data_IF_158381914981
#
_entry.id   IF_158381914981
#
_cell.length_a   1.000
_cell.length_b   1.000
_cell.length_c   1.000
_cell.angle_alpha   90.00
_cell.angle_beta   90.00
_cell.angle_gamma   90.00
#
_symmetry.space_group_name_H-M   'P 1'
#
loop_
_entity.id
_entity.type
_entity.pdbx_description
1 polymer ?
#
# COMPACT_ATOMS: atom_id res chain seq x y z
N UNK A 4 2.67 -11.32 19.44
CA UNK A 4 2.72 -10.23 18.44
C UNK A 4 2.59 -10.81 17.03
N UNK A 5 1.35 -10.93 16.58
CA UNK A 5 1.06 -11.45 15.26
C UNK A 5 -0.23 -10.81 14.74
N UNK A 6 -0.08 -9.73 13.99
CA UNK A 6 -1.21 -9.00 13.42
C UNK A 6 -2.09 -9.91 12.59
N UNK A 7 -1.46 -10.72 11.74
CA UNK A 7 -2.19 -11.64 10.89
C UNK A 7 -1.23 -12.71 10.36
N UNK A 8 -0.72 -13.52 11.29
CA UNK A 8 0.24 -14.59 10.98
C UNK A 8 1.60 -14.02 10.59
N UNK A 9 1.68 -13.54 9.35
CA UNK A 9 2.91 -12.96 8.82
C UNK A 9 2.64 -12.47 7.41
N UNK A 10 3.39 -11.46 6.98
CA UNK A 10 3.22 -10.91 5.65
C UNK A 10 4.47 -11.15 4.82
N UNK A 11 4.31 -11.87 3.72
CA UNK A 11 5.41 -12.18 2.83
C UNK A 11 5.12 -11.66 1.43
N UNK A 12 6.15 -11.11 0.78
CA UNK A 12 6.02 -10.54 -0.56
C UNK A 12 5.09 -9.34 -0.55
N UNK A 13 4.86 -8.78 0.62
CA UNK A 13 3.96 -7.64 0.77
C UNK A 13 4.66 -6.34 0.41
N UNK A 14 4.83 -6.11 -0.88
CA UNK A 14 5.47 -4.90 -1.37
C UNK A 14 4.68 -4.33 -2.54
N UNK A 15 4.87 -3.04 -2.79
CA UNK A 15 4.18 -2.38 -3.89
C UNK A 15 5.15 -2.07 -5.02
N UNK A 16 4.61 -1.80 -6.19
CA UNK A 16 5.39 -1.52 -7.37
C UNK A 16 4.72 -0.49 -8.27
N UNK A 17 5.51 0.08 -9.17
CA UNK A 17 5.02 1.08 -10.12
C UNK A 17 4.75 0.40 -11.46
N UNK A 18 3.49 0.27 -11.80
CA UNK A 18 3.11 -0.36 -13.05
C UNK A 18 2.21 0.57 -13.84
N UNK A 19 2.69 0.96 -15.00
CA UNK A 19 1.98 1.85 -15.89
C UNK A 19 1.60 3.14 -15.15
N UNK A 20 2.57 3.68 -14.42
CA UNK A 20 2.38 4.91 -13.63
C UNK A 20 1.21 4.75 -12.66
N UNK A 21 1.08 3.54 -12.11
CA UNK A 21 0.00 3.23 -11.18
C UNK A 21 0.54 2.34 -10.07
N UNK A 22 -0.05 2.48 -8.90
CA UNK A 22 0.36 1.71 -7.74
C UNK A 22 -0.23 0.31 -7.79
N UNK A 23 0.61 -0.68 -7.56
CA UNK A 23 0.19 -2.07 -7.57
C UNK A 23 0.79 -2.81 -6.38
N UNK A 24 -0.08 -3.41 -5.57
CA UNK A 24 0.36 -4.13 -4.38
C UNK A 24 0.02 -5.60 -4.53
N UNK A 25 1.02 -6.44 -4.30
CA UNK A 25 0.84 -7.88 -4.37
C UNK A 25 1.41 -8.51 -3.12
N UNK A 26 0.78 -9.57 -2.64
CA UNK A 26 1.21 -10.27 -1.44
C UNK A 26 0.48 -11.58 -1.29
N UNK A 27 1.06 -12.48 -0.53
CA UNK A 27 0.45 -13.76 -0.27
C UNK A 27 -0.64 -13.61 0.80
N UNK A 28 -1.86 -13.97 0.45
CA UNK A 28 -2.99 -13.87 1.36
C UNK A 28 -3.61 -15.23 1.57
N UNK A 29 -4.13 -15.48 2.76
CA UNK A 29 -4.75 -16.76 3.05
C UNK A 29 -6.26 -16.66 2.98
N UNK A 30 -6.88 -17.66 2.37
CA UNK A 30 -8.33 -17.69 2.26
C UNK A 30 -8.88 -18.57 3.38
N UNK A 31 -10.19 -18.51 3.60
CA UNK A 31 -10.84 -19.29 4.67
C UNK A 31 -10.54 -20.77 4.56
N UNK A 32 -10.18 -21.23 3.37
CA UNK A 32 -9.85 -22.63 3.14
C UNK A 32 -8.55 -22.99 3.86
N UNK A 33 -7.82 -21.96 4.27
CA UNK A 33 -6.57 -22.16 4.96
C UNK A 33 -5.41 -22.22 4.00
N UNK A 34 -5.63 -21.76 2.77
CA UNK A 34 -4.59 -21.79 1.75
C UNK A 34 -4.02 -20.39 1.51
N UNK A 35 -2.74 -20.33 1.20
CA UNK A 35 -2.08 -19.06 0.91
C UNK A 35 -1.95 -18.86 -0.59
N UNK A 36 -2.56 -17.81 -1.08
CA UNK A 36 -2.53 -17.47 -2.49
C UNK A 36 -2.01 -16.05 -2.67
N UNK A 37 -1.05 -15.88 -3.56
CA UNK A 37 -0.48 -14.57 -3.82
C UNK A 37 -1.41 -13.76 -4.71
N UNK A 38 -1.89 -12.65 -4.18
CA UNK A 38 -2.82 -11.79 -4.90
C UNK A 38 -2.18 -10.46 -5.22
N UNK A 39 -2.65 -9.84 -6.29
CA UNK A 39 -2.15 -8.56 -6.72
C UNK A 39 -3.32 -7.63 -7.06
N UNK A 40 -3.31 -6.44 -6.47
CA UNK A 40 -4.36 -5.46 -6.69
C UNK A 40 -3.76 -4.07 -6.75
N UNK A 41 -4.22 -3.27 -7.70
CA UNK A 41 -3.71 -1.93 -7.89
C UNK A 41 -4.22 -0.99 -6.81
N UNK A 42 -3.28 -0.39 -6.10
CA UNK A 42 -3.59 0.56 -5.05
C UNK A 42 -3.87 1.95 -5.63
N UNK A 43 -3.64 2.09 -6.93
CA UNK A 43 -3.85 3.37 -7.62
C UNK A 43 -5.30 3.84 -7.51
N UNK A 44 -6.19 2.92 -7.19
CA UNK A 44 -7.60 3.24 -7.06
C UNK A 44 -7.98 3.39 -5.59
N UNK A 45 -6.99 3.31 -4.71
CA UNK A 45 -7.23 3.43 -3.28
C UNK A 45 -6.45 4.58 -2.67
N UNK A 46 -5.21 4.76 -3.08
CA UNK A 46 -4.36 5.84 -2.53
C UNK A 46 -4.34 7.06 -3.44
N UNK A 47 -3.86 8.20 -2.94
CA UNK A 47 -3.79 9.39 -3.75
C UNK A 47 -2.96 10.50 -3.12
N UNK A 48 -2.48 11.41 -3.96
CA UNK A 48 -1.70 12.56 -3.51
C UNK A 48 -2.51 13.83 -3.73
N UNK A 49 -2.69 14.60 -2.67
CA UNK A 49 -3.46 15.84 -2.76
C UNK A 49 -2.56 17.04 -2.54
N UNK A 50 -2.14 17.66 -3.63
CA UNK A 50 -1.27 18.83 -3.61
C UNK A 50 0.01 18.62 -2.79
N UNK A 51 0.48 17.38 -2.74
CA UNK A 51 1.69 17.09 -1.99
C UNK A 51 1.41 16.43 -0.67
N UNK A 52 0.14 16.42 -0.29
CA UNK A 52 -0.27 15.81 0.97
C UNK A 52 -0.80 14.42 0.69
N UNK A 53 -0.36 13.43 1.47
CA UNK A 53 -0.77 12.05 1.25
C UNK A 53 -2.21 11.84 1.70
N UNK A 54 -3.10 11.65 0.72
CA UNK A 54 -4.51 11.42 1.02
C UNK A 54 -5.01 10.28 0.14
N UNK A 55 -5.18 9.10 0.72
CA UNK A 55 -5.63 7.95 -0.02
C UNK A 55 -7.11 8.07 -0.37
N UNK A 56 -7.40 8.09 -1.66
CA UNK A 56 -8.78 8.19 -2.11
C UNK A 56 -9.03 7.48 -3.43
N UNK A 57 -8.02 7.44 -4.30
CA UNK A 57 -8.18 6.78 -5.57
C UNK A 57 -7.57 7.56 -6.72
N UNK A 58 -6.26 7.66 -6.70
CA UNK A 58 -5.52 8.37 -7.74
C UNK A 58 -4.24 7.65 -8.06
N UNK A 59 -3.76 7.87 -9.26
CA UNK A 59 -2.52 7.26 -9.71
C UNK A 59 -1.35 8.10 -9.20
N UNK A 60 -1.42 8.39 -7.90
CA UNK A 60 -0.41 9.21 -7.23
C UNK A 60 1.00 8.69 -7.46
N UNK A 61 1.08 7.42 -7.81
CA UNK A 61 2.35 6.77 -8.06
C UNK A 61 3.20 7.52 -9.08
N UNK A 62 2.56 8.21 -10.01
CA UNK A 62 3.30 8.95 -11.04
C UNK A 62 3.76 10.32 -10.51
N UNK A 63 3.03 10.84 -9.52
CA UNK A 63 3.38 12.12 -8.92
C UNK A 63 4.15 11.90 -7.61
N UNK A 64 4.48 10.64 -7.35
CA UNK A 64 5.19 10.26 -6.16
C UNK A 64 6.42 9.43 -6.49
N UNK A 65 7.36 9.39 -5.56
CA UNK A 65 8.58 8.62 -5.73
C UNK A 65 8.87 7.89 -4.43
N UNK A 66 9.94 7.10 -4.41
CA UNK A 66 10.31 6.31 -3.22
C UNK A 66 9.12 5.47 -2.78
N UNK A 67 8.47 4.87 -3.77
CA UNK A 67 7.28 4.06 -3.54
C UNK A 67 7.62 2.78 -2.80
N UNK A 68 7.57 2.83 -1.47
CA UNK A 68 7.87 1.68 -0.65
C UNK A 68 6.77 1.44 0.37
N UNK A 69 6.37 0.19 0.54
CA UNK A 69 5.33 -0.17 1.49
C UNK A 69 5.86 -1.17 2.52
N UNK A 70 5.60 -0.88 3.79
CA UNK A 70 6.03 -1.74 4.88
C UNK A 70 4.85 -2.02 5.80
N UNK A 71 4.18 -3.17 5.60
CA UNK A 71 2.99 -3.56 6.37
C UNK A 71 3.30 -3.97 7.81
N UNK A 72 4.58 -4.08 8.15
CA UNK A 72 4.95 -4.44 9.50
C UNK A 72 6.19 -3.67 9.93
N UNK A 73 6.06 -2.91 10.99
CA UNK A 73 7.16 -2.14 11.52
C UNK A 73 7.64 -2.75 12.82
N UNK A 74 8.78 -3.42 12.76
CA UNK A 74 9.35 -4.05 13.94
C UNK A 74 8.35 -4.91 14.69
N UNK A 75 8.30 -4.73 16.01
CA UNK A 75 7.38 -5.48 16.85
C UNK A 75 5.98 -4.88 16.81
N UNK A 76 5.86 -3.65 16.33
CA UNK A 76 4.57 -2.97 16.25
C UNK A 76 3.74 -3.50 15.08
N UNK A 77 4.42 -3.97 14.04
CA UNK A 77 3.76 -4.48 12.84
C UNK A 77 2.89 -3.38 12.25
N UNK A 78 3.42 -2.16 12.28
CA UNK A 78 2.71 -0.99 11.77
C UNK A 78 2.85 -0.89 10.25
N UNK A 79 1.73 -1.04 9.54
CA UNK A 79 1.72 -0.98 8.07
C UNK A 79 1.67 0.45 7.53
N UNK A 80 2.82 0.95 7.10
CA UNK A 80 2.89 2.31 6.59
C UNK A 80 3.38 2.34 5.14
N UNK A 81 2.78 3.21 4.35
CA UNK A 81 3.15 3.39 2.95
C UNK A 81 3.97 4.67 2.83
N UNK A 82 5.20 4.54 2.38
CA UNK A 82 6.07 5.69 2.21
C UNK A 82 6.14 6.11 0.75
N UNK A 83 6.02 7.41 0.51
CA UNK A 83 6.06 7.94 -0.84
C UNK A 83 6.32 9.44 -0.85
N UNK A 84 7.19 9.87 -1.74
CA UNK A 84 7.54 11.28 -1.89
C UNK A 84 6.55 11.94 -2.83
N UNK A 85 5.76 12.87 -2.33
CA UNK A 85 4.79 13.54 -3.17
C UNK A 85 5.25 14.96 -3.43
N UNK A 86 4.84 15.53 -4.54
CA UNK A 86 5.24 16.90 -4.86
C UNK A 86 4.08 17.87 -4.60
N UNK A 87 4.31 18.77 -3.65
CA UNK A 87 3.34 19.79 -3.27
C UNK A 87 3.07 20.72 -4.42
N UNK A 88 1.89 21.34 -4.39
CA UNK A 88 1.42 22.26 -5.43
C UNK A 88 2.42 23.39 -5.72
N UNK A 89 3.28 23.69 -4.75
CA UNK A 89 4.28 24.74 -4.94
C UNK A 89 5.45 24.22 -5.77
N UNK A 90 5.60 22.91 -5.79
CA UNK A 90 6.68 22.29 -6.52
C UNK A 90 7.73 21.75 -5.59
N UNK A 91 7.34 21.53 -4.34
CA UNK A 91 8.23 21.00 -3.33
C UNK A 91 7.86 19.56 -3.09
N UNK A 92 8.84 18.67 -3.04
CA UNK A 92 8.54 17.26 -2.85
C UNK A 92 9.11 16.75 -1.54
N UNK A 93 8.26 16.06 -0.80
CA UNK A 93 8.64 15.49 0.49
C UNK A 93 8.01 14.13 0.68
N UNK A 94 8.68 13.26 1.43
CA UNK A 94 8.17 11.93 1.70
C UNK A 94 7.06 11.98 2.73
N UNK A 95 5.99 11.27 2.43
CA UNK A 95 4.84 11.18 3.32
C UNK A 95 4.61 9.72 3.67
N UNK A 96 3.73 9.47 4.63
CA UNK A 96 3.44 8.10 5.04
C UNK A 96 2.00 7.97 5.51
N UNK A 97 1.39 6.83 5.18
CA UNK A 97 0.01 6.55 5.54
C UNK A 97 -0.21 5.07 5.82
N UNK A 98 -1.19 4.76 6.66
CA UNK A 98 -1.52 3.39 7.02
C UNK A 98 -2.37 2.74 5.93
N UNK A 99 -1.69 2.03 5.02
CA UNK A 99 -2.36 1.40 3.89
C UNK A 99 -3.13 0.14 4.26
N UNK A 100 -2.58 -0.67 5.16
CA UNK A 100 -3.23 -1.91 5.55
C UNK A 100 -4.60 -1.64 6.20
N UNK A 101 -4.78 -0.44 6.72
CA UNK A 101 -6.02 -0.08 7.35
C UNK A 101 -7.03 0.39 6.30
N UNK A 102 -6.55 0.60 5.08
CA UNK A 102 -7.41 1.04 3.99
C UNK A 102 -8.12 -0.16 3.39
N UNK A 103 -7.32 -1.11 2.92
CA UNK A 103 -7.84 -2.33 2.31
C UNK A 103 -7.47 -3.55 3.12
N UNK A 104 -8.38 -4.50 3.21
CA UNK A 104 -8.15 -5.72 3.96
C UNK A 104 -8.23 -6.93 3.05
N UNK A 105 -7.75 -8.06 3.56
CA UNK A 105 -7.74 -9.31 2.81
C UNK A 105 -9.04 -10.07 2.97
N UNK A 106 -9.64 -10.39 1.84
CA UNK A 106 -10.87 -11.16 1.82
C UNK A 106 -10.72 -12.35 0.88
N UNK A 107 -10.05 -13.38 1.41
CA UNK A 107 -9.80 -14.63 0.68
C UNK A 107 -8.96 -14.41 -0.59
N UNK A 108 -7.85 -13.72 -0.45
CA UNK A 108 -6.99 -13.47 -1.60
C UNK A 108 -7.46 -12.30 -2.42
N UNK A 109 -8.40 -11.57 -1.87
CA UNK A 109 -8.95 -10.39 -2.53
C UNK A 109 -8.82 -9.19 -1.61
N UNK A 110 -9.13 -8.02 -2.10
CA UNK A 110 -9.00 -6.82 -1.30
C UNK A 110 -10.33 -6.06 -1.22
N UNK A 111 -10.52 -5.36 -0.13
CA UNK A 111 -11.72 -4.57 0.07
C UNK A 111 -11.35 -3.24 0.73
N UNK A 112 -11.82 -2.13 0.16
CA UNK A 112 -11.54 -0.82 0.69
C UNK A 112 -12.52 -0.46 1.80
N UNK A 113 -11.99 -0.18 2.98
CA UNK A 113 -12.80 0.19 4.13
C UNK A 113 -13.03 1.71 4.14
N UNK A 114 -12.14 2.43 3.49
CA UNK A 114 -12.25 3.88 3.40
C UNK A 114 -12.97 4.28 2.13
#
# INVERSE_FOLDING_TARGET
GSHMSFHVTAEDARIEVRDNRTILFARLRREDGEWNDASYELDQIIGNNDGHFQWGGQNFTETAEDIRFHPKEGAAEQPILRARLRDCNGEFHDRDVNLTEIVENVNGEFQAKF
#
